data_IF_663467369996
#
_entry.id   IF_663467369996
#
_cell.length_a   1.000
_cell.length_b   1.000
_cell.length_c   1.000
_cell.angle_alpha   90.00
_cell.angle_beta   90.00
_cell.angle_gamma   90.00
#
_symmetry.space_group_name_H-M   'P 1'
#
loop_
_entity.id
_entity.type
_entity.pdbx_description
1 polymer ?
#
# COMPACT_ATOMS: atom_id res chain seq x y z
N UNK A 1 11.32 -7.76 18.52
CA UNK A 1 10.43 -6.92 18.57
C UNK A 1 10.07 -6.49 16.17
N UNK A 2 9.42 -7.43 15.92
CA UNK A 2 9.29 -7.13 14.52
C UNK A 2 8.02 -7.57 13.82
N UNK A 3 7.40 -7.79 14.86
CA UNK A 3 5.92 -8.50 14.30
C UNK A 3 4.94 -6.73 14.39
N UNK A 4 5.79 -5.81 14.71
CA UNK A 4 4.74 -4.57 14.74
C UNK A 4 4.37 -3.86 13.52
N UNK A 5 5.51 -3.97 12.71
CA UNK A 5 4.94 -3.15 11.58
C UNK A 5 4.21 -4.01 10.20
N UNK A 6 4.21 -5.12 10.52
CA UNK A 6 3.15 -6.31 9.31
C UNK A 6 2.01 -5.21 9.89
N UNK A 7 1.20 -5.21 11.39
CA UNK A 7 0.63 -5.40 12.08
C UNK A 7 -0.12 -3.53 11.53
N UNK A 8 0.95 -2.75 11.75
CA UNK A 8 0.64 -1.38 11.58
C UNK A 8 0.03 -0.95 9.96
N UNK A 9 1.17 -1.90 9.10
CA UNK A 9 0.71 -1.89 7.84
C UNK A 9 -0.79 -2.26 7.15
N UNK A 10 -0.78 -2.97 8.01
CA UNK A 10 -2.30 -3.95 7.83
C UNK A 10 -3.70 -3.12 8.49
N UNK A 11 -3.28 -2.46 9.72
CA UNK A 11 -4.02 -1.18 10.05
C UNK A 11 -4.54 0.16 9.18
N UNK A 12 -3.48 0.79 8.48
CA UNK A 12 -3.58 1.62 7.84
C UNK A 12 -4.24 0.97 6.34
N UNK A 13 -3.68 -0.23 5.68
CA UNK A 13 -4.31 -0.83 4.43
C UNK A 13 -5.99 -0.69 4.93
N UNK A 14 -6.23 -0.95 5.84
CA UNK A 14 -7.47 -1.54 6.18
C UNK A 14 -8.27 0.47 6.33
N UNK A 15 -7.83 1.17 7.42
CA UNK A 15 -8.33 2.46 7.09
C UNK A 15 -8.71 3.03 5.27
N UNK A 16 -7.47 2.32 4.34
CA UNK A 16 -7.49 2.95 3.05
C UNK A 16 -8.22 2.20 1.98
N UNK A 17 -8.48 0.67 2.27
CA UNK A 17 -9.25 -0.09 1.52
C UNK A 17 -10.69 0.35 1.20
N UNK A 18 -11.48 1.07 1.90
CA UNK A 18 -12.91 1.94 1.63
C UNK A 18 -12.78 3.03 0.36
N UNK A 19 -11.48 3.62 0.79
CA UNK A 19 -11.35 4.55 -0.53
C UNK A 19 -10.51 4.01 -1.57
N UNK A 20 -9.52 3.17 -1.28
CA UNK A 20 -9.45 2.59 -2.78
C UNK A 20 -10.31 1.76 -3.42
N UNK A 21 -11.04 0.74 -2.68
CA UNK A 21 -12.67 0.33 -3.57
C UNK A 21 -13.22 1.98 -4.45
N UNK A 22 -13.74 2.83 -3.64
CA UNK A 22 -14.25 3.77 -3.98
C UNK A 22 -13.55 4.92 -5.66
N UNK A 23 -11.91 4.50 -5.07
CA UNK A 23 -11.64 4.96 -6.46
C UNK A 23 -11.63 3.78 -7.74
N UNK A 24 -11.87 2.54 -6.93
CA UNK A 24 -12.18 1.35 -7.84
C UNK A 24 -11.17 0.36 -8.28
N UNK A 25 -10.18 0.67 -7.13
CA UNK A 25 -8.77 -0.37 -7.10
C UNK A 25 -8.76 -0.34 -5.42
N UNK A 26 -7.87 -1.65 -5.22
CA UNK A 26 -7.72 -2.40 -3.71
C UNK A 26 -6.06 -2.41 -3.88
N UNK A 27 -5.74 -3.14 -2.76
CA UNK A 27 -4.20 -3.68 -2.51
C UNK A 27 -4.17 -4.71 -1.57
N UNK A 28 -3.32 -5.51 -1.59
CA UNK A 28 -3.10 -6.79 -1.05
C UNK A 28 -1.57 -6.57 -0.33
N UNK A 29 -1.23 -6.87 1.06
CA UNK A 29 0.00 -6.83 1.61
C UNK A 29 0.69 -8.33 1.16
N UNK A 30 2.19 -8.43 -0.06
CA UNK A 30 2.27 -9.15 -0.07
C UNK A 30 3.71 -9.59 1.11
N UNK A 31 4.79 -8.68 1.57
CA UNK A 31 5.61 -8.95 2.30
C UNK A 31 6.07 -7.80 2.92
N UNK A 32 7.14 -7.89 3.75
CA UNK A 32 7.53 -6.50 4.63
C UNK A 32 9.12 -7.22 4.80
N UNK A 33 10.15 -6.52 4.26
CA UNK A 33 11.06 -6.89 4.45
C UNK A 33 12.46 -5.74 4.74
N UNK A 34 13.32 -5.28 5.41
CA UNK A 34 14.15 -4.14 5.81
C UNK A 34 13.38 -3.08 5.51
N UNK A 35 11.94 -2.55 5.83
CA UNK A 35 11.49 -1.11 5.41
C UNK A 35 10.88 -1.37 4.40
N UNK A 36 10.91 -2.14 3.59
CA UNK A 36 10.41 -2.64 1.64
C UNK A 36 8.82 -3.03 1.95
N UNK A 37 7.89 -2.13 1.85
CA UNK A 37 6.53 -2.89 2.38
C UNK A 37 6.29 -3.41 0.56
N UNK A 38 6.34 -4.35 0.24
CA UNK A 38 5.70 -4.81 -1.27
C UNK A 38 3.94 -5.32 -1.15
N UNK A 39 3.57 -4.52 -1.75
CA UNK A 39 2.10 -4.18 -2.40
C UNK A 39 1.70 -4.65 -3.84
N UNK A 40 0.55 -5.57 -3.89
CA UNK A 40 0.03 -6.04 -4.85
C UNK A 40 -1.21 -5.05 -5.11
N UNK A 41 -1.40 -3.96 -5.86
CA UNK A 41 -2.03 -3.54 -6.45
C UNK A 41 -3.26 -4.21 -6.93
N UNK A 42 -4.56 -4.44 -6.70
CA UNK A 42 -5.74 -5.00 -7.10
C UNK A 42 -6.80 -3.71 -7.88
N UNK A 43 -6.60 -3.88 -8.77
CA UNK A 43 -8.44 -2.90 -9.72
C UNK A 43 -7.39 -1.63 -9.82
N UNK A 44 -8.27 -0.59 -9.95
CA UNK A 44 -7.92 0.79 -10.62
C UNK A 44 -7.72 -0.08 -12.36
N UNK A 45 -8.48 0.05 -12.96
CA UNK A 45 -8.38 -0.01 -14.74
C UNK A 45 -6.67 -0.04 -15.07
N UNK A 46 -6.86 -1.42 -15.31
CA UNK A 46 -5.71 -1.97 -16.14
C UNK A 46 -5.41 -1.11 -17.34
N UNK A 47 -6.22 -0.62 -17.87
CA UNK A 47 -6.16 0.26 -19.09
C UNK A 47 -5.49 2.21 -19.21
N UNK A 48 -5.57 2.13 -17.70
CA UNK A 48 -5.29 3.54 -17.42
C UNK A 48 -3.66 3.95 -16.84
N UNK A 49 -2.27 3.92 -17.07
CA UNK A 49 -1.20 3.94 -16.27
C UNK A 49 -0.89 5.08 -15.40
N UNK A 50 -1.85 6.17 -15.73
CA UNK A 50 -2.05 7.41 -15.08
C UNK A 50 -2.76 7.44 -13.50
N UNK A 51 -3.57 6.38 -13.05
CA UNK A 51 -3.89 6.63 -12.03
C UNK A 51 -3.73 5.03 -11.14
N UNK A 52 -2.88 4.29 -11.61
CA UNK A 52 -1.71 3.39 -10.60
C UNK A 52 -1.04 4.34 -10.25
N UNK A 53 0.01 5.38 -10.58
CA UNK A 53 0.54 6.33 -10.22
C UNK A 53 0.23 6.52 -8.98
N UNK A 54 -1.06 7.29 -9.48
CA UNK A 54 -1.43 8.84 -8.26
C UNK A 54 -1.87 7.47 -6.72
N UNK A 55 -2.33 6.28 -6.90
CA UNK A 55 -3.13 5.46 -6.19
C UNK A 55 -1.98 5.12 -5.28
N UNK A 56 -0.76 4.18 -6.18
CA UNK A 56 0.49 3.85 -5.27
C UNK A 56 0.95 4.84 -4.33
N UNK A 57 1.28 6.62 -5.21
CA UNK A 57 1.66 7.17 -4.68
C UNK A 57 1.10 7.87 -2.97
N UNK A 58 -0.09 7.43 -2.80
CA UNK A 58 -1.25 7.89 -1.91
C UNK A 58 -0.73 6.80 -0.68
N UNK A 59 -0.80 5.50 -1.25
CA UNK A 59 -0.51 4.90 0.08
C UNK A 59 0.84 4.70 0.55
N UNK A 60 2.09 5.01 -0.33
CA UNK A 60 3.04 5.04 0.05
C UNK A 60 3.07 6.08 1.66
N UNK A 61 2.73 7.24 0.98
CA UNK A 61 3.21 8.82 1.57
C UNK A 61 2.38 7.98 3.17
N UNK A 62 0.95 7.51 2.87
CA UNK A 62 -0.04 6.90 4.24
C UNK A 62 1.29 5.76 5.19
N UNK A 63 1.42 4.90 4.60
CA UNK A 63 2.49 4.33 5.34
C UNK A 63 3.53 4.81 5.61
N UNK A 64 4.65 6.13 5.02
CA UNK A 64 5.69 6.34 5.77
C UNK A 64 5.37 7.61 6.65
N UNK A 65 4.37 7.83 6.87
CA UNK A 65 3.98 9.07 7.67
C UNK A 65 3.46 8.12 8.72
N UNK A 66 2.41 6.98 8.86
CA UNK A 66 1.73 6.51 9.79
C UNK A 66 2.71 5.10 10.00
N UNK A 67 3.28 4.79 9.44
CA UNK A 67 4.12 3.43 10.10
C UNK A 67 5.57 3.98 9.94
N UNK A 68 6.35 4.02 11.35
CA UNK A 68 7.26 4.35 11.52
C UNK A 68 8.42 2.85 11.19
N UNK A 69 9.30 3.15 10.26
CA UNK A 69 9.87 1.91 10.15
C UNK A 69 10.19 1.48 8.66
N UNK A 70 8.72 2.16 7.90
CA UNK A 70 8.68 1.73 6.62
C UNK A 70 9.66 2.83 5.80
N UNK A 71 10.58 2.51 4.66
CA UNK A 71 11.09 2.98 4.14
C UNK A 71 11.03 3.35 2.62
N UNK A 72 10.55 2.20 1.80
CA UNK A 72 9.91 2.08 1.09
C UNK A 72 8.75 1.23 0.19
N UNK A 73 8.02 1.77 -0.41
CA UNK A 73 6.80 0.78 -0.72
C UNK A 73 6.64 0.28 -2.75
N UNK A 74 7.15 -0.97 -2.11
CA UNK A 74 7.30 -1.83 -3.82
C UNK A 74 6.12 -2.25 -4.20
N UNK A 75 5.52 -1.86 -5.83
CA UNK A 75 4.62 -3.03 -6.30
C UNK A 75 4.96 -3.91 -6.64
N UNK A 76 4.40 -5.10 -6.64
CA UNK A 76 4.76 -6.11 -7.03
C UNK A 76 3.21 -6.71 -7.88
N UNK A 77 3.45 -7.22 -9.11
CA UNK A 77 2.45 -7.82 -10.19
C UNK A 77 2.21 -9.28 -9.65
#
# INVERSE_FOLDING_TARGET
>A
MEQDIISDVQEVLDKLRPFLLRDGGDCELVDVEDGIVKLRLLGACGSCPSSTITLKAGIERALLEEVPGVVEVEQVF
#
